data_IF_200655087618
#
_entry.id   IF_200655087618
#
_cell.length_a   1.000
_cell.length_b   1.000
_cell.length_c   1.000
_cell.angle_alpha   90.00
_cell.angle_beta   90.00
_cell.angle_gamma   90.00
#
_symmetry.space_group_name_H-M   'P 1'
#
loop_
_entity.id
_entity.type
_entity.pdbx_description
1 polymer ?
#
# COMPACT_ATOMS: atom_id res chain seq x y z
N UNK A 1 5.25 -4.99 33.19
CA UNK A 1 4.21 -3.68 32.61
C UNK A 1 5.58 -3.64 31.63
N UNK A 2 4.11 -4.53 30.20
CA UNK A 2 4.31 -4.85 28.63
C UNK A 2 4.11 -2.94 28.20
N UNK A 3 5.41 -2.82 27.55
CA UNK A 3 4.96 -1.37 26.75
C UNK A 3 4.21 -1.81 25.63
N UNK A 4 3.01 -1.80 25.64
CA UNK A 4 1.74 -1.58 24.20
C UNK A 4 2.49 -0.85 22.84
N UNK A 5 2.47 -1.42 22.35
CA UNK A 5 2.98 -0.99 21.05
C UNK A 5 1.84 0.22 20.56
N UNK A 6 1.76 1.63 20.79
CA UNK A 6 1.15 2.28 20.53
C UNK A 6 1.33 2.52 18.78
N UNK A 7 0.74 2.02 18.37
CA UNK A 7 0.36 2.50 16.93
C UNK A 7 -0.17 3.74 16.99
N UNK A 8 0.51 5.04 16.56
CA UNK A 8 0.54 6.09 16.49
C UNK A 8 -0.72 6.35 15.16
N UNK A 9 -2.15 6.52 15.41
CA UNK A 9 -2.39 6.99 13.84
C UNK A 9 -1.96 8.09 13.28
N UNK A 10 -0.85 7.71 12.45
CA UNK A 10 0.09 8.15 11.05
C UNK A 10 -1.09 9.77 11.26
N UNK A 11 -0.25 10.73 10.75
CA UNK A 11 -1.25 11.84 10.68
C UNK A 11 -1.68 11.24 8.97
N UNK A 12 -2.82 12.14 8.56
CA UNK A 12 -3.51 11.87 6.84
C UNK A 12 -2.46 12.20 5.93
N UNK A 13 -0.99 11.60 5.98
CA UNK A 13 -0.41 11.85 5.08
C UNK A 13 -0.78 10.56 4.02
N UNK A 14 -0.90 10.80 2.41
CA UNK A 14 -0.39 9.91 1.68
C UNK A 14 0.53 8.62 2.02
N UNK A 15 0.26 7.35 2.02
CA UNK A 15 1.18 6.06 2.25
C UNK A 15 2.47 6.73 1.21
N UNK A 16 3.72 6.01 1.93
CA UNK A 16 5.00 6.39 1.68
C UNK A 16 4.84 5.34 0.21
N UNK A 17 5.79 5.24 -0.52
CA UNK A 17 5.92 4.12 -2.01
C UNK A 17 6.22 2.69 -1.48
N UNK A 18 7.04 2.59 -0.43
CA UNK A 18 6.97 1.31 0.46
C UNK A 18 5.57 0.69 1.06
N UNK A 19 4.92 1.63 2.21
CA UNK A 19 3.85 1.49 2.40
C UNK A 19 2.79 1.02 1.68
N UNK A 20 2.71 1.78 0.00
CA UNK A 20 2.26 1.11 -1.04
C UNK A 20 2.36 0.05 -1.77
N UNK A 21 3.31 -0.13 -1.36
CA UNK A 21 4.35 -1.79 -2.05
C UNK A 21 4.03 -2.75 -1.39
N UNK A 22 3.90 -2.75 0.13
CA UNK A 22 4.15 -3.61 1.06
C UNK A 22 2.34 -4.25 1.08
N UNK A 23 1.02 -2.98 0.82
CA UNK A 23 0.08 -3.26 0.91
C UNK A 23 -0.30 -4.56 -0.84
N UNK A 24 0.22 -4.15 -1.80
CA UNK A 24 0.24 -4.72 -2.71
C UNK A 24 0.60 -6.23 -2.83
N UNK A 25 1.81 -6.52 -1.92
CA UNK A 25 3.09 -7.48 -1.77
C UNK A 25 1.23 -8.74 -0.94
N UNK A 26 1.13 -7.98 0.64
CA UNK A 26 -0.13 -8.33 1.38
C UNK A 26 -0.81 -8.99 0.25
N UNK A 27 -1.71 -7.77 -0.09
CA UNK A 27 -3.01 -8.48 -1.18
C UNK A 27 -2.81 -9.31 -2.55
N UNK A 28 -1.19 -10.10 -2.85
CA UNK A 28 -0.81 -10.88 -3.72
C UNK A 28 -0.64 -11.97 -2.83
N UNK A 29 -0.40 -11.86 -1.97
CA UNK A 29 -0.03 -13.15 -1.26
C UNK A 29 -1.07 -13.84 -0.58
N UNK A 30 -1.89 -13.01 -0.09
CA UNK A 30 -3.10 -13.67 0.43
C UNK A 30 -4.03 -14.46 -0.61
N UNK A 31 -3.87 -13.97 -2.12
CA UNK A 31 -4.62 -14.71 -2.91
C UNK A 31 -3.46 -15.44 -4.09
N UNK A 32 -2.14 -15.81 -3.52
CA UNK A 32 -1.16 -16.88 -4.08
C UNK A 32 -1.91 -18.33 -5.10
N UNK A 33 -1.76 -17.96 -5.69
CA UNK A 33 -2.04 -19.37 -6.51
C UNK A 33 -3.09 -19.55 -7.32
N UNK A 34 -4.12 -18.19 -7.31
CA UNK A 34 -5.50 -18.41 -7.94
C UNK A 34 -5.23 -17.23 -8.87
N UNK A 35 -6.16 -16.95 -9.87
CA UNK A 35 -6.52 -15.94 -10.35
C UNK A 35 -7.01 -15.16 -9.88
N UNK A 36 -6.79 -13.54 -9.76
CA UNK A 36 -8.14 -12.45 -9.21
C UNK A 36 -8.97 -12.56 -9.86
N UNK A 37 -10.40 -12.85 -9.46
CA UNK A 37 -11.93 -12.46 -9.33
C UNK A 37 -11.66 -10.97 -9.91
N UNK A 38 -12.71 -10.65 -10.84
CA UNK A 38 -13.17 -9.08 -11.08
C UNK A 38 -12.91 -7.97 -9.99
N UNK A 39 -13.90 -8.50 -8.63
CA UNK A 39 -13.74 -6.93 -7.45
C UNK A 39 -12.31 -7.28 -7.14
N UNK A 40 -11.02 -8.14 -7.16
CA UNK A 40 -9.89 -8.35 -6.71
C UNK A 40 -8.75 -7.49 -7.47
N UNK A 41 -9.37 -7.28 -8.81
CA UNK A 41 -8.47 -6.92 -9.96
C UNK A 41 -9.27 -5.35 -9.67
N UNK A 42 -10.18 -4.73 -9.03
CA UNK A 42 -10.86 -3.60 -8.77
C UNK A 42 -9.83 -2.91 -7.93
N UNK A 43 -9.64 -3.65 -6.78
CA UNK A 43 -9.17 -3.83 -5.48
C UNK A 43 -7.56 -3.42 -5.43
N UNK A 44 -7.28 -4.21 -6.27
CA UNK A 44 -5.76 -4.27 -7.50
C UNK A 44 -5.32 -3.05 -8.02
N UNK A 45 -6.47 -2.89 -8.79
CA UNK A 45 -5.94 -1.58 -9.55
C UNK A 45 -6.09 -0.07 -8.41
N UNK A 46 -6.79 -0.49 -7.21
CA UNK A 46 -6.86 0.76 -6.33
C UNK A 46 -5.60 1.10 -5.87
N UNK A 47 -4.85 -0.24 -5.22
CA UNK A 47 -3.68 0.00 -4.56
C UNK A 47 -2.59 0.25 -5.47
N UNK A 48 -2.31 0.00 -6.90
CA UNK A 48 -1.68 0.65 -8.17
C UNK A 48 -1.98 2.27 -8.31
N UNK A 49 -3.16 2.53 -8.22
CA UNK A 49 -3.33 4.05 -8.42
C UNK A 49 -2.64 4.71 -6.87
N UNK A 50 -2.54 4.16 -5.69
CA UNK A 50 -2.14 4.81 -4.79
C UNK A 50 -0.44 4.37 -4.72
N UNK A 51 0.02 3.64 -5.48
CA UNK A 51 1.66 3.19 -5.48
C UNK A 51 2.29 4.61 -6.20
N UNK A 52 1.14 4.75 -8.04
CA UNK A 52 1.92 5.45 -8.45
C UNK A 52 1.90 6.74 -7.79
N UNK A 53 1.03 7.12 -7.59
CA UNK A 53 0.69 8.69 -6.91
C UNK A 53 2.12 8.47 -5.43
N UNK A 54 2.49 8.23 -4.89
CA UNK A 54 2.98 7.83 -3.93
C UNK A 54 4.62 7.65 -4.83
N UNK A 55 4.78 7.31 -5.53
CA UNK A 55 6.12 6.91 -6.33
C UNK A 55 6.35 8.31 -7.13
N UNK A 56 5.31 9.59 -7.39
CA UNK A 56 5.43 10.46 -8.48
C UNK A 56 5.49 11.49 -7.37
N UNK A 57 5.21 11.58 -6.14
CA UNK A 57 5.54 12.55 -5.26
C UNK A 57 6.78 12.16 -4.48
N UNK A 58 7.53 11.13 -4.51
CA UNK A 58 8.18 10.78 -4.11
C UNK A 58 10.01 11.42 -5.19
N UNK A 59 9.74 11.38 -6.28
CA UNK A 59 10.37 11.63 -7.52
C UNK A 59 9.98 12.90 -7.77
N UNK A 60 9.09 13.67 -7.59
CA UNK A 60 8.83 15.17 -7.37
C UNK A 60 9.71 15.84 -6.33
N UNK A 61 9.66 14.97 -5.15
CA UNK A 61 11.06 15.62 -4.28
C UNK A 61 12.20 15.23 -4.36
N UNK A 62 12.50 14.35 -5.17
CA UNK A 62 14.15 13.88 -5.76
C UNK A 62 15.04 15.20 -6.59
N UNK A 63 13.98 15.61 -7.45
CA UNK A 63 14.34 16.36 -8.25
C UNK A 63 14.56 17.78 -8.06
#
# INVERSE_FOLDING_TARGET
MRPTPTQQPGLLTTPSTDQANEAIRVFLRARAGRALRPSERAEYSRLLKVYTRALRCEVEKAA
#
